data_IF_626696512493
#
_entry.id   IF_626696512493
#
_cell.length_a   1.000
_cell.length_b   1.000
_cell.length_c   1.000
_cell.angle_alpha   90.00
_cell.angle_beta   90.00
_cell.angle_gamma   90.00
#
_symmetry.space_group_name_H-M   'P 1'
#
loop_
_entity.id
_entity.type
_entity.pdbx_description
1 polymer ?
#
# COMPACT_ATOMS: atom_id res chain seq x y z
N UNK A 1 -16.21 -31.95 -35.61
CA UNK A 1 -16.14 -32.28 -34.21
C UNK A 1 -15.48 -33.04 -33.31
N UNK A 2 -14.21 -32.54 -33.30
CA UNK A 2 -13.10 -33.40 -32.58
C UNK A 2 -13.29 -33.62 -30.78
N UNK A 3 -13.55 -34.25 -30.30
CA UNK A 3 -13.22 -34.71 -28.47
C UNK A 3 -12.02 -34.38 -28.56
N UNK A 4 -11.54 -33.95 -28.10
CA UNK A 4 -10.35 -33.75 -27.31
C UNK A 4 -10.07 -34.58 -26.37
N UNK A 5 -9.36 -35.54 -26.26
CA UNK A 5 -9.40 -37.00 -25.77
C UNK A 5 -9.69 -36.58 -23.93
N UNK A 6 -10.38 -36.58 -23.52
CA UNK A 6 -10.73 -37.03 -21.88
C UNK A 6 -9.95 -38.07 -21.33
N UNK A 7 -9.07 -37.43 -20.37
CA UNK A 7 -8.14 -38.39 -19.40
C UNK A 7 -8.68 -38.95 -18.35
N UNK A 8 -8.89 -40.19 -18.14
CA UNK A 8 -9.31 -40.83 -16.92
C UNK A 8 -7.91 -40.71 -15.64
N UNK A 9 -7.78 -40.38 -14.72
CA UNK A 9 -6.57 -40.13 -13.81
C UNK A 9 -6.26 -42.11 -13.50
N UNK A 10 -4.80 -41.69 -13.63
CA UNK A 10 -4.12 -43.34 -14.06
C UNK A 10 -4.24 -43.74 -11.63
N UNK A 11 -4.79 -45.76 -11.99
CA UNK A 11 -4.59 -45.82 -10.70
C UNK A 11 -5.74 -45.75 -9.65
N UNK A 12 -5.81 -46.07 -8.84
CA UNK A 12 -6.70 -45.78 -7.32
C UNK A 12 -6.81 -44.62 -7.25
N UNK A 13 -7.01 -43.37 -8.23
CA UNK A 13 -7.97 -41.95 -8.46
C UNK A 13 -8.75 -42.36 -8.72
N UNK A 14 -10.19 -41.63 -8.11
CA UNK A 14 -11.38 -41.39 -8.71
C UNK A 14 -11.13 -40.20 -9.81
N UNK A 15 -12.24 -40.24 -10.46
CA UNK A 15 -12.14 -38.88 -11.60
C UNK A 15 -13.20 -38.03 -10.61
N UNK A 16 -13.14 -36.71 -10.95
CA UNK A 16 -14.05 -35.55 -10.50
C UNK A 16 -14.84 -35.04 -11.26
N UNK A 17 -15.55 -34.35 -10.87
CA UNK A 17 -16.65 -33.40 -11.91
C UNK A 17 -15.57 -32.66 -12.20
N UNK A 18 -14.97 -31.41 -11.35
CA UNK A 18 -13.97 -30.45 -11.49
C UNK A 18 -13.21 -30.80 -12.37
N UNK A 19 -12.32 -32.26 -12.52
CA UNK A 19 -11.78 -32.64 -13.31
C UNK A 19 -12.10 -32.38 -14.84
N UNK A 20 -13.20 -33.22 -15.10
CA UNK A 20 -13.95 -33.38 -16.01
C UNK A 20 -14.09 -31.86 -16.84
N UNK A 21 -14.99 -31.17 -16.14
CA UNK A 21 -15.04 -29.51 -16.61
C UNK A 21 -13.23 -28.80 -16.57
N UNK A 22 -12.58 -28.93 -16.07
CA UNK A 22 -11.40 -28.76 -16.62
C UNK A 22 -10.57 -29.21 -17.78
N UNK A 23 -11.12 -30.33 -18.03
CA UNK A 23 -10.62 -30.91 -19.34
C UNK A 23 -11.45 -30.37 -20.64
N UNK A 24 -12.79 -30.17 -20.50
CA UNK A 24 -13.83 -30.08 -21.40
C UNK A 24 -13.52 -28.01 -21.53
N UNK A 25 -12.85 -27.24 -20.73
CA UNK A 25 -13.00 -26.08 -20.81
C UNK A 25 -11.33 -26.30 -21.48
N UNK A 26 -10.68 -27.06 -21.44
CA UNK A 26 -9.01 -27.05 -21.53
C UNK A 26 -8.88 -27.38 -23.65
N UNK A 27 -10.21 -27.96 -23.86
CA UNK A 27 -10.62 -28.36 -25.24
C UNK A 27 -11.72 -27.12 -25.99
N UNK A 28 -11.94 -26.48 -25.00
CA UNK A 28 -12.74 -25.45 -25.70
C UNK A 28 -11.81 -24.17 -25.61
N UNK A 29 -10.58 -23.65 -25.80
CA UNK A 29 -9.83 -22.67 -26.20
C UNK A 29 -9.20 -22.33 -27.50
N UNK A 30 -9.75 -21.13 -27.95
CA UNK A 30 -9.22 -20.42 -29.29
C UNK A 30 -8.44 -21.03 -29.50
N UNK A 31 -7.67 -20.50 -30.96
CA UNK A 31 -6.75 -20.94 -31.17
C UNK A 31 -5.99 -19.93 -31.39
N UNK A 32 -6.22 -18.67 -31.33
CA UNK A 32 -5.65 -17.54 -31.78
C UNK A 32 -5.13 -17.00 -30.38
N UNK A 33 -5.76 -17.75 -28.89
CA UNK A 33 -5.45 -17.27 -27.61
C UNK A 33 -3.90 -17.60 -26.95
N UNK A 34 -3.14 -16.15 -26.83
CA UNK A 34 -1.94 -16.21 -26.03
C UNK A 34 -1.98 -15.20 -24.94
N UNK A 35 -1.11 -16.04 -23.84
CA UNK A 35 -1.55 -15.43 -23.14
C UNK A 35 0.35 -15.45 -22.22
N UNK A 36 0.67 -14.01 -21.48
CA UNK A 36 2.02 -14.09 -21.44
C UNK A 36 2.23 -15.03 -19.96
N UNK A 37 3.17 -16.17 -19.43
CA UNK A 37 3.11 -16.98 -18.37
C UNK A 37 3.56 -16.39 -17.24
N UNK A 38 3.99 -15.69 -17.22
CA UNK A 38 4.68 -14.46 -15.71
C UNK A 38 3.39 -13.47 -15.20
N UNK A 39 2.66 -12.78 -16.41
CA UNK A 39 1.83 -11.97 -16.11
C UNK A 39 0.71 -12.75 -15.45
N UNK A 40 0.38 -13.58 -16.35
CA UNK A 40 -0.77 -14.68 -15.56
C UNK A 40 -0.32 -15.40 -14.25
N UNK A 41 0.87 -15.49 -13.77
CA UNK A 41 1.82 -16.04 -12.57
C UNK A 41 1.57 -14.76 -11.60
N UNK A 42 1.43 -13.74 -11.85
CA UNK A 42 1.61 -12.99 -11.28
C UNK A 42 -0.57 -12.78 -10.26
N UNK A 43 -0.90 -12.78 -11.68
CA UNK A 43 -2.60 -13.08 -11.39
C UNK A 43 -2.60 -13.95 -10.49
N UNK A 44 -2.00 -15.00 -10.72
CA UNK A 44 -2.54 -16.53 -9.91
C UNK A 44 -2.09 -16.02 -8.56
N UNK A 45 -1.05 -15.10 -8.20
CA UNK A 45 -0.49 -15.23 -6.62
C UNK A 45 -1.86 -13.98 -5.83
N UNK A 46 -2.41 -13.25 -6.86
CA UNK A 46 -3.57 -12.55 -6.65
C UNK A 46 -4.87 -12.70 -6.20
N UNK A 47 -5.10 -14.13 -6.90
CA UNK A 47 -6.37 -14.41 -6.84
C UNK A 47 -6.47 -15.65 -5.90
N UNK A 48 -4.58 -16.46 -5.31
CA UNK A 48 -4.60 -17.54 -4.68
C UNK A 48 -5.85 -17.35 -2.91
N UNK A 49 -6.36 -16.28 -2.76
CA UNK A 49 -7.51 -16.75 -1.53
C UNK A 49 -8.77 -17.43 -1.52
N UNK A 50 -9.26 -16.86 -3.43
CA UNK A 50 -10.11 -17.22 -3.82
C UNK A 50 -10.07 -18.62 -4.70
N UNK A 51 -9.39 -18.85 -5.20
CA UNK A 51 -8.45 -20.26 -5.39
C UNK A 51 -8.21 -21.47 -4.83
N UNK A 52 -7.68 -21.18 -3.25
CA UNK A 52 -7.90 -21.84 -2.22
C UNK A 52 -6.74 -22.69 -2.19
N UNK A 53 -5.86 -22.05 -2.77
CA UNK A 53 -4.15 -22.37 -2.90
C UNK A 53 -3.45 -22.13 -2.09
N UNK A 54 -2.07 -22.73 -2.08
CA UNK A 54 -1.26 -22.67 -1.17
C UNK A 54 0.17 -21.93 -1.74
N UNK A 55 0.95 -21.11 -0.89
CA UNK A 55 2.39 -20.65 -1.78
C UNK A 55 3.10 -21.42 -2.14
N UNK A 56 3.20 -23.04 -1.57
CA UNK A 56 4.40 -24.17 -1.92
C UNK A 56 3.44 -24.81 -3.15
N UNK A 57 2.06 -24.59 -3.79
CA UNK A 57 1.73 -25.17 -4.54
C UNK A 57 1.85 -24.03 -5.73
N UNK A 58 1.98 -22.66 -5.38
CA UNK A 58 2.16 -21.27 -6.54
C UNK A 58 3.58 -21.71 -6.95
N UNK A 59 4.75 -22.47 -5.48
CA UNK A 59 5.85 -22.75 -6.47
C UNK A 59 6.28 -23.56 -6.93
N UNK A 60 5.59 -24.63 -6.94
CA UNK A 60 5.61 -26.01 -7.64
C UNK A 60 5.23 -25.15 -9.17
N UNK A 61 4.02 -24.48 -9.25
CA UNK A 61 4.00 -23.82 -10.53
C UNK A 61 4.07 -22.93 -11.32
N UNK A 62 5.20 -22.53 -10.33
CA UNK A 62 6.48 -21.64 -11.12
C UNK A 62 7.68 -22.58 -11.55
N UNK A 63 7.51 -23.48 -10.60
CA UNK A 63 8.40 -24.17 -11.50
C UNK A 63 8.46 -25.26 -12.40
N UNK A 64 6.67 -25.70 -12.79
CA UNK A 64 6.34 -25.94 -14.23
C UNK A 64 6.36 -24.79 -15.06
N UNK A 65 6.06 -23.65 -14.80
CA UNK A 65 6.34 -22.45 -16.53
C UNK A 65 7.46 -22.35 -16.94
N UNK A 66 8.64 -22.58 -15.91
CA UNK A 66 9.84 -22.76 -16.08
C UNK A 66 10.79 -23.66 -17.43
N UNK A 67 9.89 -24.66 -16.94
CA UNK A 67 10.15 -25.84 -18.13
C UNK A 67 9.42 -25.44 -19.82
N UNK A 68 8.21 -25.01 -19.49
CA UNK A 68 8.08 -24.13 -21.14
C UNK A 68 8.40 -23.58 -21.39
N UNK A 69 9.00 -23.81 -22.90
CA UNK A 69 9.80 -23.05 -23.57
C UNK A 69 9.90 -21.66 -23.65
N UNK A 70 8.51 -21.07 -24.67
CA UNK A 70 8.37 -20.11 -25.08
C UNK A 70 7.54 -18.97 -23.65
N UNK A 71 7.61 -17.60 -24.00
CA UNK A 71 7.09 -16.93 -22.99
C UNK A 71 5.57 -16.86 -22.75
N UNK A 72 4.89 -16.76 -24.15
CA UNK A 72 3.44 -16.82 -24.15
C UNK A 72 2.86 -18.60 -24.14
N UNK A 73 2.15 -18.74 -23.44
CA UNK A 73 1.14 -20.08 -23.86
C UNK A 73 0.12 -20.06 -24.72
N UNK A 74 0.30 -20.81 -26.14
CA UNK A 74 -0.53 -20.82 -27.01
C UNK A 74 -1.13 -22.17 -27.06
N UNK A 75 -1.75 -22.75 -27.39
CA UNK A 75 -2.18 -24.59 -28.28
C UNK A 75 -0.71 -24.97 -29.52
N UNK A 76 -0.33 -23.78 -30.22
CA UNK A 76 0.24 -24.45 -31.16
C UNK A 76 2.04 -25.11 -30.86
N UNK A 77 2.00 -24.39 -29.49
CA UNK A 77 3.41 -24.57 -28.76
C UNK A 77 3.33 -25.91 -27.92
N UNK A 78 2.82 -26.61 -27.76
CA UNK A 78 2.21 -27.21 -27.54
C UNK A 78 2.24 -27.11 -26.00
N UNK A 79 1.07 -27.53 -24.75
CA UNK A 79 0.99 -26.98 -23.50
C UNK A 79 1.29 -27.86 -22.71
N UNK A 80 2.19 -29.21 -22.91
CA UNK A 80 2.22 -30.18 -22.15
C UNK A 80 3.83 -30.28 -21.52
N UNK A 81 3.89 -30.12 -20.37
CA UNK A 81 5.35 -30.26 -19.50
C UNK A 81 5.46 -31.55 -18.62
N UNK A 82 6.61 -31.72 -18.71
CA UNK A 82 6.83 -33.33 -18.59
C UNK A 82 8.16 -33.65 -17.48
N UNK A 83 8.51 -32.52 -16.80
CA UNK A 83 9.78 -32.41 -15.73
C UNK A 83 10.09 -33.25 -14.73
N UNK A 84 11.09 -34.19 -14.89
CA UNK A 84 11.28 -34.74 -13.35
C UNK A 84 10.90 -34.27 -12.11
N UNK A 85 10.60 -34.88 -11.45
CA UNK A 85 10.14 -34.89 -9.77
C UNK A 85 11.40 -34.27 -8.73
N UNK A 86 12.80 -34.43 -9.34
CA UNK A 86 14.11 -34.15 -9.12
C UNK A 86 14.42 -32.70 -9.77
N UNK A 87 13.96 -32.83 -10.71
CA UNK A 87 14.02 -31.00 -11.42
C UNK A 87 13.16 -30.08 -10.83
N UNK A 88 11.97 -30.80 -10.39
CA UNK A 88 10.74 -29.58 -9.72
C UNK A 88 11.45 -29.44 -8.58
N UNK A 89 11.67 -30.30 -7.63
CA UNK A 89 12.61 -30.41 -6.21
C UNK A 89 13.52 -29.65 -6.26
N UNK A 90 14.72 -29.28 -7.07
CA UNK A 90 15.90 -28.31 -7.35
C UNK A 90 15.35 -27.03 -7.17
N UNK A 91 13.82 -26.93 -8.33
CA UNK A 91 13.54 -25.92 -8.69
C UNK A 91 12.23 -24.80 -7.61
N UNK A 92 12.35 -25.93 -6.65
CA UNK A 92 11.08 -25.68 -5.72
C UNK A 92 11.93 -25.28 -4.14
N UNK A 93 12.92 -24.97 -4.46
CA UNK A 93 14.12 -24.82 -3.37
C UNK A 93 13.97 -26.30 -2.30
N UNK A 94 14.66 -27.37 -3.17
CA UNK A 94 14.95 -28.55 -2.15
C UNK A 94 13.34 -28.79 -1.90
N UNK A 95 12.36 -28.40 -2.30
CA UNK A 95 11.25 -29.39 -1.58
C UNK A 95 11.21 -30.56 -1.84
N UNK A 96 10.66 -32.01 -0.57
CA UNK A 96 10.67 -33.12 -0.71
C UNK A 96 9.76 -33.43 -2.02
N UNK A 97 10.17 -34.69 -2.22
CA UNK A 97 9.31 -35.31 -3.77
C UNK A 97 7.93 -35.94 -3.25
N UNK A 98 7.37 -36.02 -2.20
CA UNK A 98 5.51 -36.40 -1.66
C UNK A 98 5.35 -35.51 -1.36
N UNK A 99 5.73 -34.12 -1.09
CA UNK A 99 5.58 -32.97 -0.97
C UNK A 99 5.32 -31.92 -2.33
N UNK A 100 5.93 -32.28 -3.27
CA UNK A 100 5.99 -31.78 -4.59
C UNK A 100 4.75 -32.66 -5.23
N UNK A 101 4.89 -33.84 -5.23
CA UNK A 101 3.55 -34.71 -5.77
C UNK A 101 2.32 -34.48 -4.64
N UNK A 102 2.30 -34.10 -3.60
CA UNK A 102 1.16 -33.59 -2.65
C UNK A 102 0.59 -32.21 -3.53
N UNK A 103 1.47 -30.90 -3.40
CA UNK A 103 1.25 -30.06 -4.21
C UNK A 103 0.74 -29.99 -6.03
N UNK A 104 1.20 -30.85 -6.28
CA UNK A 104 0.74 -30.85 -8.14
C UNK A 104 -0.54 -32.41 -8.15
N UNK A 105 -1.11 -32.67 -6.59
CA UNK A 105 -2.39 -32.91 -6.71
C UNK A 105 -3.27 -31.58 -6.52
N UNK A 106 -3.15 -30.82 -5.52
CA UNK A 106 -3.68 -29.53 -5.16
C UNK A 106 -3.75 -28.55 -6.38
N UNK A 107 -2.82 -28.73 -7.21
CA UNK A 107 -3.04 -27.57 -8.56
C UNK A 107 -4.00 -28.54 -9.51
N UNK A 108 -4.01 -29.97 -9.61
CA UNK A 108 -5.13 -30.76 -10.38
C UNK A 108 -6.71 -30.41 -9.87
N UNK A 109 -6.12 -30.58 -8.19
CA UNK A 109 -7.92 -30.65 -7.76
C UNK A 109 -8.60 -29.33 -8.04
N UNK A 110 -7.33 -27.97 -7.66
CA UNK A 110 -8.05 -26.78 -8.22
C UNK A 110 -8.21 -26.42 -9.77
N UNK A 111 -8.16 -27.55 -10.40
CA UNK A 111 -8.43 -27.24 -11.98
C UNK A 111 -7.69 -26.13 -12.45
N UNK A 112 -6.56 -25.97 -11.82
CA UNK A 112 -5.05 -25.22 -12.66
C UNK A 112 -4.25 -25.56 -13.45
N UNK A 113 -4.51 -27.62 -13.62
CA UNK A 113 -2.96 -28.34 -14.48
C UNK A 113 -4.34 -30.08 -14.70
N UNK A 114 -4.29 -30.22 -16.02
CA UNK A 114 -4.65 -31.54 -16.22
C UNK A 114 -3.62 -32.82 -16.53
N UNK A 115 -3.63 -33.72 -15.87
CA UNK A 115 -2.61 -35.02 -15.84
C UNK A 115 -2.89 -35.29 -17.00
N UNK A 116 -1.85 -35.62 -17.90
CA UNK A 116 -2.08 -36.49 -18.94
C UNK A 116 -1.03 -37.78 -18.63
N UNK A 117 -1.62 -38.56 -17.72
CA UNK A 117 -0.92 -39.64 -17.09
C UNK A 117 -0.84 -40.61 -18.36
N UNK A 118 0.81 -41.41 -18.41
CA UNK A 118 0.86 -42.79 -19.46
C UNK A 118 -0.09 -44.07 -18.91
N UNK A 119 0.38 -44.86 -19.95
CA UNK A 119 -0.25 -46.22 -19.16
C UNK A 119 0.26 -47.13 -18.53
N UNK A 120 1.95 -46.53 -18.10
CA UNK A 120 3.00 -46.83 -17.20
C UNK A 120 2.97 -45.95 -16.01
N UNK A 121 1.98 -44.62 -15.93
CA UNK A 121 2.35 -44.10 -14.63
C UNK A 121 3.99 -43.01 -14.72
N UNK A 122 4.34 -43.34 -15.87
CA UNK A 122 5.74 -42.52 -15.89
C UNK A 122 5.57 -41.29 -16.84
N UNK A 123 6.33 -40.31 -16.36
CA UNK A 123 6.19 -39.39 -17.56
C UNK A 123 7.43 -39.63 -18.66
N UNK A 124 7.03 -39.36 -19.87
CA UNK A 124 7.94 -39.60 -20.83
C UNK A 124 7.49 -38.89 -22.31
N UNK A 125 8.05 -38.47 -23.12
CA UNK A 125 7.36 -38.27 -24.28
C UNK A 125 8.39 -39.69 -25.15
N UNK A 126 6.53 -39.91 -26.34
CA UNK A 126 7.24 -40.66 -27.23
C UNK A 126 7.34 -40.01 -28.60
N UNK A 127 8.80 -40.21 -29.34
CA UNK A 127 9.16 -39.14 -30.26
C UNK A 127 9.04 -40.61 -31.53
N UNK A 128 8.72 -39.70 -32.37
CA UNK A 128 8.25 -40.82 -33.87
C UNK A 128 9.37 -41.24 -34.17
N UNK A 129 9.63 -41.40 -35.51
CA UNK A 129 11.12 -42.27 -36.38
C UNK A 129 11.60 -40.88 -36.94
N UNK A 130 10.68 -39.80 -37.34
CA UNK A 130 11.46 -38.63 -37.89
C UNK A 130 12.17 -38.09 -36.16
N UNK A 131 11.54 -37.92 -35.48
CA UNK A 131 11.89 -37.34 -34.19
C UNK A 131 11.44 -35.73 -33.63
N UNK A 132 9.92 -36.00 -34.25
CA UNK A 132 8.92 -35.33 -33.84
C UNK A 132 8.04 -36.37 -32.40
N UNK A 133 7.41 -35.03 -31.73
CA UNK A 133 6.72 -35.54 -30.64
C UNK A 133 5.34 -36.21 -30.67
N UNK A 134 5.23 -37.02 -31.03
CA UNK A 134 4.30 -38.33 -31.47
C UNK A 134 3.28 -38.47 -29.98
N UNK A 135 3.69 -38.43 -28.80
CA UNK A 135 2.81 -38.54 -27.23
C UNK A 135 3.55 -38.12 -26.13
N UNK A 136 2.82 -36.83 -26.15
CA UNK A 136 3.74 -36.17 -24.78
C UNK A 136 2.88 -36.89 -23.28
N UNK A 137 3.66 -37.34 -22.31
CA UNK A 137 2.77 -38.17 -20.75
C UNK A 137 3.08 -36.70 -20.04
N UNK A 138 2.84 -35.70 -19.54
CA UNK A 138 2.89 -34.98 -18.19
C UNK A 138 1.50 -34.31 -17.60
N UNK A 139 1.99 -33.10 -17.68
CA UNK A 139 1.13 -31.78 -17.11
C UNK A 139 0.29 -31.11 -18.24
N UNK A 140 -0.67 -30.88 -18.37
CA UNK A 140 -1.41 -30.00 -19.13
C UNK A 140 -1.23 -28.77 -18.75
N UNK A 141 -0.78 -27.55 -19.16
CA UNK A 141 -1.44 -26.31 -18.75
C UNK A 141 -2.36 -25.55 -19.41
N UNK A 142 -2.92 -26.07 -20.54
CA UNK A 142 -4.07 -26.11 -20.91
C UNK A 142 -5.50 -25.20 -20.14
N UNK A 143 -5.87 -25.84 -18.66
CA UNK A 143 -6.42 -24.89 -18.15
C UNK A 143 -6.28 -23.68 -17.65
N UNK A 144 -4.77 -23.23 -17.76
CA UNK A 144 -4.39 -21.94 -17.33
C UNK A 144 -4.86 -20.80 -18.24
N UNK A 145 -4.62 -21.53 -19.69
CA UNK A 145 -5.00 -20.57 -20.77
C UNK A 145 -6.94 -20.48 -20.43
N UNK A 146 -7.44 -21.44 -20.79
CA UNK A 146 -8.15 -21.83 -20.80
C UNK A 146 -9.45 -20.75 -19.97
N UNK A 147 -8.63 -20.69 -18.54
CA UNK A 147 -9.61 -19.82 -17.20
C UNK A 147 -8.72 -18.40 -17.04
N UNK A 148 -7.63 -18.17 -18.19
CA UNK A 148 -7.08 -16.99 -17.70
C UNK A 148 -7.92 -15.37 -17.55
N UNK A 149 -8.79 -15.67 -18.29
CA UNK A 149 -9.91 -14.62 -17.72
C UNK A 149 -10.61 -14.38 -16.45
N UNK A 150 -11.00 -15.87 -16.30
CA UNK A 150 -11.39 -15.70 -15.12
C UNK A 150 -10.64 -15.45 -13.76
N UNK A 151 -8.97 -15.93 -13.75
CA UNK A 151 -8.59 -15.49 -13.12
C UNK A 151 -7.87 -14.00 -13.21
N UNK A 152 -8.01 -13.55 -14.06
CA UNK A 152 -8.18 -12.11 -14.11
C UNK A 152 -9.02 -11.37 -13.29
N UNK A 153 -10.28 -11.94 -13.51
CA UNK A 153 -11.26 -10.88 -12.97
C UNK A 153 -11.52 -11.33 -10.76
N UNK A 154 -10.98 -12.93 -11.48
CA UNK A 154 -10.61 -13.61 -9.44
C UNK A 154 -9.29 -12.25 -8.94
N UNK A 155 -8.63 -11.85 -9.50
CA UNK A 155 -7.71 -11.02 -9.17
C UNK A 155 -7.63 -9.90 -9.16
N UNK A 156 -9.03 -9.05 -10.04
CA UNK A 156 -9.17 -7.84 -9.57
C UNK A 156 -10.60 -7.78 -8.89
N UNK A 157 -11.37 -8.98 -8.04
CA UNK A 157 -11.98 -8.98 -7.28
C UNK A 157 -11.24 -8.81 -6.13
N UNK A 158 -10.31 -9.27 -5.55
CA UNK A 158 -8.88 -9.48 -4.75
C UNK A 158 -8.48 -7.89 -4.29
N UNK A 159 -8.43 -7.56 -5.30
CA UNK A 159 -7.29 -6.48 -5.44
C UNK A 159 -8.47 -4.88 -5.04
N UNK A 160 -9.98 -5.31 -5.48
CA UNK A 160 -10.75 -4.41 -5.24
C UNK A 160 -10.86 -4.33 -3.99
N UNK A 161 -11.16 -5.15 -3.26
CA UNK A 161 -11.53 -6.06 -1.97
C UNK A 161 -10.22 -4.69 -0.81
N UNK A 162 -9.38 -5.61 -0.87
CA UNK A 162 -7.72 -4.78 -0.54
C UNK A 162 -8.57 -3.28 -0.63
N UNK A 163 -8.58 -2.91 -1.82
CA UNK A 163 -8.28 -0.96 -1.56
C UNK A 163 -9.76 -0.60 -1.11
N UNK A 164 -10.59 -1.41 -1.55
CA UNK A 164 -11.86 -0.77 -0.48
C UNK A 164 -11.84 -0.78 1.03
N UNK A 165 -11.24 -1.43 1.46
CA UNK A 165 -10.20 -1.84 3.07
C UNK A 165 -9.56 -0.86 3.70
N UNK A 166 -8.64 -0.04 2.51
CA UNK A 166 -7.62 0.49 2.74
C UNK A 166 -8.60 2.34 2.91
N UNK A 167 -9.34 2.17 1.57
CA UNK A 167 -10.05 3.51 1.13
C UNK A 167 -10.82 3.47 3.13
N UNK A 168 -11.29 2.32 3.36
CA UNK A 168 -12.01 3.24 4.75
C UNK A 168 -11.42 3.02 5.88
N UNK A 169 -10.29 2.59 5.84
CA UNK A 169 -9.39 2.85 6.73
C UNK A 169 -8.70 4.46 7.20
N UNK A 170 -8.51 4.46 5.84
CA UNK A 170 -8.20 6.08 5.60
C UNK A 170 -9.13 6.93 5.83
N UNK A 171 -10.35 6.76 5.47
CA UNK A 171 -11.50 7.90 5.59
C UNK A 171 -11.93 7.49 7.00
N UNK A 172 -12.08 6.39 7.78
CA UNK A 172 -11.83 6.31 9.32
C UNK A 172 -11.07 7.20 10.19
N UNK A 173 -9.70 6.94 9.28
CA UNK A 173 -8.70 7.71 10.26
C UNK A 173 -8.38 9.40 9.85
N UNK A 174 -9.77 9.97 9.01
CA UNK A 174 -9.86 11.35 8.96
C UNK A 174 -10.70 11.69 9.47
N UNK A 175 -11.96 11.02 9.38
CA UNK A 175 -12.94 11.32 10.23
C UNK A 175 -12.22 11.35 11.86
N UNK A 176 -12.36 10.20 12.67
CA UNK A 176 -11.33 10.23 13.88
C UNK A 176 -10.80 11.94 14.28
N UNK A 177 -9.75 11.56 12.99
CA UNK A 177 -9.03 13.42 13.73
C UNK A 177 -9.86 14.67 13.13
N UNK A 178 -10.99 14.59 12.48
CA UNK A 178 -11.44 16.10 12.51
C UNK A 178 -12.84 16.08 13.30
N UNK A 179 -13.27 14.91 14.25
CA UNK A 179 -14.22 14.74 15.11
C UNK A 179 -13.19 15.62 16.51
N UNK A 180 -12.03 14.85 16.78
CA UNK A 180 -11.45 15.54 18.24
C UNK A 180 -11.00 17.08 17.67
N UNK A 181 -10.60 17.36 16.42
CA UNK A 181 -10.59 18.75 16.22
C UNK A 181 -11.34 19.36 16.08
N UNK A 182 -12.59 19.46 16.05
CA UNK A 182 -13.69 20.30 16.07
C UNK A 182 -14.42 20.06 17.75
N UNK A 183 -13.82 18.96 18.11
CA UNK A 183 -14.51 18.63 19.97
C UNK A 183 -13.39 19.92 20.45
N UNK A 184 -11.83 19.99 20.16
CA UNK A 184 -11.19 20.65 20.63
C UNK A 184 -11.72 22.56 20.19
N UNK A 185 -11.74 22.83 19.39
CA UNK A 185 -12.27 23.72 18.60
C UNK A 185 -13.67 24.42 19.57
N UNK A 186 -14.82 23.43 19.67
CA UNK A 186 -15.90 23.39 20.46
C UNK A 186 -15.67 24.01 22.06
N UNK A 187 -14.80 23.27 22.73
CA UNK A 187 -14.06 23.74 23.91
C UNK A 187 -13.50 24.80 24.09
N UNK A 188 -12.57 24.94 23.29
CA UNK A 188 -11.71 26.71 22.98
C UNK A 188 -12.72 27.69 23.31
N UNK A 189 -13.69 27.64 22.20
CA UNK A 189 -14.64 28.64 21.72
C UNK A 189 -15.76 29.00 22.78
N UNK A 190 -16.32 28.28 24.08
CA UNK A 190 -17.02 27.77 24.88
C UNK A 190 -18.05 27.81 24.64
N UNK A 191 -18.57 26.54 23.42
CA UNK A 191 -20.02 26.67 22.77
C UNK A 191 -20.69 25.63 23.44
N UNK A 192 -22.11 25.84 23.65
CA UNK A 192 -22.71 25.53 24.43
C UNK A 192 -23.34 24.25 23.93
N UNK A 193 -23.27 23.02 24.98
CA UNK A 193 -23.46 21.68 23.96
C UNK A 193 -23.13 20.50 25.54
N UNK A 194 -23.53 19.22 25.23
CA UNK A 194 -22.58 18.32 26.03
C UNK A 194 -21.67 17.68 24.94
N UNK A 195 -20.65 18.71 25.14
CA UNK A 195 -19.71 17.69 24.69
C UNK A 195 -18.94 16.56 25.00
N UNK A 196 -18.99 16.54 26.51
CA UNK A 196 -19.09 15.38 27.42
C UNK A 196 -19.42 14.02 26.67
N UNK A 197 -20.73 14.24 26.84
CA UNK A 197 -21.37 12.83 26.02
C UNK A 197 -20.89 12.48 24.72
N UNK A 198 -20.84 13.13 23.73
CA UNK A 198 -20.41 13.12 22.43
C UNK A 198 -18.67 12.68 22.20
N UNK A 199 -17.89 13.24 23.63
CA UNK A 199 -16.73 12.37 23.30
C UNK A 199 -16.42 10.95 23.92
N UNK A 200 -17.10 10.90 25.13
CA UNK A 200 -17.87 9.28 25.55
C UNK A 200 -17.99 8.36 24.77
N UNK A 201 -18.91 8.73 24.05
CA UNK A 201 -19.63 7.65 22.37
C UNK A 201 -18.72 7.96 21.09
N UNK A 202 -17.81 8.75 20.73
CA UNK A 202 -16.60 8.68 20.00
C UNK A 202 -15.82 8.18 20.37
N UNK A 203 -15.26 7.71 21.77
CA UNK A 203 -14.42 6.77 22.32
C UNK A 203 -15.01 5.11 22.52
N UNK A 204 -16.11 5.07 22.74
CA UNK A 204 -17.15 4.20 22.88
C UNK A 204 -17.14 2.97 21.19
N UNK A 205 -17.36 3.74 20.17
CA UNK A 205 -17.05 3.71 18.61
C UNK A 205 -16.04 3.35 18.63
N UNK A 206 -14.60 3.82 18.62
CA UNK A 206 -13.54 3.62 18.58
C UNK A 206 -12.63 2.48 20.06
N UNK A 207 -13.11 2.47 21.06
CA UNK A 207 -12.97 1.45 21.22
C UNK A 207 -13.67 -0.03 21.24
N UNK A 208 -14.77 0.07 20.64
CA UNK A 208 -15.76 -1.13 20.65
C UNK A 208 -15.08 -1.96 19.21
N UNK A 209 -13.79 -1.62 18.23
CA UNK A 209 -13.32 -2.20 17.30
C UNK A 209 -12.89 -3.47 17.43
N UNK A 210 -13.15 -5.27 17.23
CA UNK A 210 -12.25 -5.95 17.04
C UNK A 210 -10.84 -5.89 16.82
N UNK A 211 -9.97 -6.47 17.15
CA UNK A 211 -8.69 -6.54 16.70
C UNK A 211 -8.10 -6.95 14.87
N UNK A 212 -9.38 -7.49 14.63
CA UNK A 212 -9.20 -7.81 13.14
C UNK A 212 -10.81 -7.85 12.73
N UNK A 213 -11.00 -6.39 12.41
CA UNK A 213 -12.39 -5.87 11.70
C UNK A 213 -12.51 -6.45 10.70
N UNK A 214 -13.88 -7.43 10.27
CA UNK A 214 -14.36 -7.07 8.70
C UNK A 214 -14.69 -6.05 8.15
N UNK A 215 -14.88 -6.03 6.69
CA UNK A 215 -15.37 -5.10 5.79
C UNK A 215 -16.31 -4.04 6.09
N UNK A 216 -17.26 -5.22 6.67
CA UNK A 216 -18.71 -4.51 6.79
C UNK A 216 -18.41 -4.04 8.00
N UNK A 217 -17.33 -4.16 9.26
CA UNK A 217 -17.40 -3.66 10.43
C UNK A 217 -16.64 -2.17 10.45
N UNK A 218 -16.05 -2.38 9.22
CA UNK A 218 -15.24 -0.93 8.79
C UNK A 218 -16.00 0.09 8.30
N UNK A 219 -17.27 -0.32 7.39
CA UNK A 219 -18.35 0.29 6.65
C UNK A 219 -19.31 0.92 7.89
N UNK A 220 -20.17 0.14 8.93
CA UNK A 220 -20.60 0.34 9.88
C UNK A 220 -20.21 1.07 11.21
N UNK A 221 -18.42 1.26 11.11
CA UNK A 221 -17.80 2.67 12.09
C UNK A 221 -17.61 4.04 11.08
N UNK A 222 -17.66 3.72 10.33
CA UNK A 222 -17.67 4.87 9.01
C UNK A 222 -18.65 5.85 9.18
N UNK A 223 -20.10 5.07 8.94
CA UNK A 223 -21.08 5.77 8.55
C UNK A 223 -21.50 5.94 10.29
N UNK A 224 -21.37 5.65 11.67
CA UNK A 224 -21.58 6.18 12.65
C UNK A 224 -20.43 7.48 13.40
N UNK A 225 -19.34 7.25 12.93
CA UNK A 225 -18.43 8.49 12.49
C UNK A 225 -19.11 9.20 11.72
N UNK A 226 -19.13 9.48 10.91
CA UNK A 226 -19.67 10.48 10.05
C UNK A 226 -21.13 11.04 10.35
N UNK A 227 -21.55 10.25 10.83
CA UNK A 227 -23.01 10.68 11.58
C UNK A 227 -22.87 11.75 12.56
N UNK A 228 -21.77 10.97 13.48
CA UNK A 228 -21.15 12.20 14.62
C UNK A 228 -20.52 13.19 14.10
N UNK A 229 -19.73 12.77 13.32
CA UNK A 229 -18.85 14.42 12.63
C UNK A 229 -20.07 15.60 12.18
N UNK A 230 -20.92 14.87 11.57
CA UNK A 230 -22.00 15.32 11.00
C UNK A 230 -23.14 16.47 11.83
N UNK A 231 -23.21 15.67 13.29
CA UNK A 231 -23.99 16.42 14.51
C UNK A 231 -22.95 17.50 14.79
N UNK A 232 -22.06 17.18 15.52
CA UNK A 232 -21.14 18.17 16.20
C UNK A 232 -20.59 19.27 15.41
N UNK A 233 -21.00 19.28 13.75
CA UNK A 233 -20.65 20.34 12.57
C UNK A 233 -22.15 20.76 12.34
N UNK A 234 -23.18 20.43 12.69
CA UNK A 234 -24.68 21.29 12.75
C UNK A 234 -24.44 22.28 14.36
N UNK A 235 -24.07 21.36 15.38
CA UNK A 235 -24.22 22.25 16.41
C UNK A 235 -23.04 23.77 16.44
N UNK A 236 -21.85 23.14 15.88
CA UNK A 236 -20.88 24.39 15.27
C UNK A 236 -21.52 25.59 14.94
N UNK A 237 -22.39 25.05 13.58
CA UNK A 237 -22.63 25.61 12.48
C UNK A 237 -23.99 26.54 13.03
N UNK A 238 -24.77 26.27 13.74
CA UNK A 238 -26.12 26.87 14.56
C UNK A 238 -24.92 27.95 15.30
N UNK A 239 -24.36 27.80 15.85
CA UNK A 239 -22.91 28.65 16.72
C UNK A 239 -22.75 30.00 16.02
N UNK A 240 -21.86 29.91 14.73
CA UNK A 240 -21.26 30.66 13.60
C UNK A 240 -22.87 31.13 13.13
N UNK A 241 -24.06 30.89 13.10
CA UNK A 241 -25.17 31.85 12.50
C UNK A 241 -25.55 32.51 12.86
N UNK A 242 -26.02 31.99 14.62
CA UNK A 242 -26.59 32.98 15.85
C UNK A 242 -25.74 33.75 15.92
N UNK A 243 -24.09 33.88 16.11
CA UNK A 243 -23.21 35.07 16.42
C UNK A 243 -23.35 35.73 15.32
N UNK A 244 -23.56 35.47 13.76
CA UNK A 244 -23.91 36.07 13.00
C UNK A 244 -24.98 37.12 12.98
N UNK A 245 -26.26 36.86 13.72
CA UNK A 245 -27.02 37.35 13.99
C UNK A 245 -27.06 38.06 15.00
N UNK A 246 -26.18 37.96 16.13
CA UNK A 246 -26.05 38.52 17.52
C UNK A 246 -25.17 39.38 16.77
N UNK A 247 -24.38 39.75 16.03
CA UNK A 247 -23.60 41.06 15.24
C UNK A 247 -24.69 42.64 14.79
N UNK A 248 -25.99 42.11 14.86
CA UNK A 248 -27.05 43.47 15.13
C UNK A 248 -27.38 44.22 16.05
N UNK A 249 -26.41 44.80 16.70
CA UNK A 249 -26.30 45.82 17.74
C UNK A 249 -26.47 47.10 17.50
N UNK A 250 -27.65 47.05 16.81
CA UNK A 250 -28.80 48.61 16.44
C UNK A 250 -27.80 50.21 16.80
N UNK A 251 -28.31 50.70 15.48
CA UNK A 251 -28.21 52.30 15.71
C UNK A 251 -26.95 53.08 15.44
N UNK A 252 -26.66 53.27 14.13
CA UNK A 252 -25.67 54.79 14.24
C UNK A 252 -27.09 55.50 12.93
N UNK A 253 -28.11 55.42 12.93
CA UNK A 253 -28.75 55.99 11.94
C UNK A 253 -28.33 57.63 11.67
N UNK A 254 -27.32 57.81 10.72
CA UNK A 254 -26.72 58.69 10.17
C UNK A 254 -28.18 59.38 9.33
N UNK A 255 -29.00 60.26 9.95
CA UNK A 255 -29.87 61.07 9.73
C UNK A 255 -29.57 61.80 8.00
N UNK A 256 -30.75 60.74 6.91
CA UNK A 256 -30.23 60.71 5.45
C UNK A 256 -31.31 62.33 5.47
N UNK A 257 -30.47 63.46 5.71
CA UNK A 257 -30.45 64.94 4.79
C UNK A 257 -30.92 64.69 3.12
N UNK A 258 -31.75 64.08 2.74
CA UNK A 258 -32.24 64.37 1.11
C UNK A 258 -32.46 65.84 0.45
N UNK A 259 -31.43 66.21 0.44
CA UNK A 259 -31.11 67.52 0.23
C UNK A 259 -31.34 67.51 -1.08
N UNK A 260 -31.75 67.20 -2.02
CA UNK A 260 -32.37 67.27 -3.54
C UNK A 260 -33.24 68.39 -3.22
N UNK A 261 -32.34 69.51 -3.15
CA UNK A 261 -32.79 70.83 -3.47
C UNK A 261 -32.38 70.97 -5.02
N UNK A 262 -34.16 70.67 -5.65
CA UNK A 262 -33.96 71.22 -7.13
C UNK A 262 -33.74 72.50 -7.60
N UNK A 263 -32.97 73.21 -7.89
CA UNK A 263 -31.61 74.32 -8.23
C UNK A 263 -30.92 74.69 -9.57
N UNK A 264 -31.76 75.02 -10.37
CA UNK A 264 -31.42 75.89 -11.65
C UNK A 264 -30.14 76.88 -11.32
N UNK A 265 -29.18 77.74 -12.84
CA UNK A 265 -28.61 78.66 -12.63
C UNK A 265 -27.30 78.11 -12.00
N UNK A 266 -26.27 78.69 -12.76
CA UNK A 266 -26.00 79.20 -13.66
C UNK A 266 -24.65 78.77 -14.50
N UNK A 267 -24.49 79.66 -15.95
CA UNK A 267 -23.38 79.29 -16.29
C UNK A 267 -22.10 80.21 -16.05
N UNK A 268 -20.77 79.93 -15.54
CA UNK A 268 -19.87 80.46 -16.77
C UNK A 268 -19.06 79.88 -17.81
N UNK A 269 -18.71 79.87 -18.72
CA UNK A 269 -17.68 79.32 -19.65
C UNK A 269 -16.35 79.46 -19.56
N UNK A 270 -15.01 78.46 -20.11
CA UNK A 270 -13.40 78.96 -19.77
C UNK A 270 -12.77 77.91 -20.71
N UNK A 271 -13.36 78.29 -22.01
CA UNK A 271 -11.92 78.15 -22.99
C UNK A 271 -11.74 76.53 -23.50
N UNK A 272 -11.82 76.41 -24.61
CA UNK A 272 -10.95 75.46 -25.40
C UNK A 272 -9.22 74.85 -25.57
N UNK A 273 -8.48 74.02 -25.68
CA UNK A 273 -8.90 73.28 -27.19
C UNK A 273 -8.11 71.94 -26.82
N UNK A 274 -8.24 70.83 -27.38
CA UNK A 274 -7.36 69.43 -28.39
C UNK A 274 -6.06 69.44 -28.14
N UNK A 275 -6.37 68.46 -28.03
CA UNK A 275 -5.06 67.06 -28.74
C UNK A 275 -3.67 67.38 -28.73
N UNK A 276 -2.72 66.25 -28.65
CA UNK A 276 -1.81 65.85 -29.29
C UNK A 276 -0.30 64.83 -28.61
N UNK A 277 -0.14 63.91 -29.24
CA UNK A 277 0.77 63.57 -29.36
C UNK A 277 2.23 63.25 -27.96
N UNK A 278 2.64 61.99 -28.34
CA UNK A 278 4.38 61.59 -27.67
C UNK A 278 4.69 61.86 -29.11
N UNK A 279 6.32 62.01 -29.16
CA UNK A 279 7.14 61.26 -28.06
C UNK A 279 9.31 62.43 -27.86
N UNK A 280 9.76 61.83 -27.01
CA UNK A 280 10.88 61.06 -26.59
C UNK A 280 12.15 61.88 -26.46
N UNK A 281 12.92 61.29 -25.45
CA UNK A 281 14.83 61.33 -25.94
C UNK A 281 14.87 63.24 -24.87
N UNK A 282 15.86 63.23 -23.65
CA UNK A 282 17.14 62.60 -23.38
C UNK A 282 17.82 63.97 -23.11
N UNK A 283 18.74 63.60 -22.69
CA UNK A 283 19.99 62.95 -21.61
C UNK A 283 20.73 64.17 -20.72
N UNK A 284 21.51 63.28 -19.49
CA UNK A 284 22.68 63.72 -18.91
C UNK A 284 21.56 64.57 -17.80
N UNK A 285 23.28 64.66 -16.59
CA UNK A 285 23.99 64.00 -15.89
C UNK A 285 24.59 63.82 -14.18
N UNK A 286 25.28 62.41 -14.56
CA UNK A 286 26.35 61.70 -13.54
C UNK A 286 25.51 62.02 -12.13
N UNK A 287 26.44 60.56 -11.13
CA UNK A 287 27.71 60.00 -11.79
C UNK A 287 28.80 59.09 -10.36
N UNK A 288 29.05 58.54 -11.09
CA UNK A 288 30.67 58.11 -9.91
C UNK A 288 30.23 56.94 -8.63
N UNK A 289 30.45 55.96 -8.08
CA UNK A 289 31.53 54.72 -8.67
C UNK A 289 31.16 53.38 -7.72
N UNK A 290 31.45 52.56 -7.54
CA UNK A 290 32.89 51.14 -7.77
C UNK A 290 32.50 49.87 -7.48
N UNK A 291 33.26 49.14 -7.62
CA UNK A 291 33.56 48.46 -9.00
C UNK A 291 33.10 47.16 -9.47
N UNK A 292 34.22 46.08 -9.91
CA UNK A 292 33.50 44.57 -10.38
C UNK A 292 34.73 43.79 -9.90
N UNK A 293 34.61 42.88 -9.60
CA UNK A 293 34.81 41.14 -10.63
C UNK A 293 34.89 40.16 -9.91
N UNK A 294 34.48 38.71 -10.58
CA UNK A 294 34.96 38.55 -12.78
C UNK A 294 36.67 38.04 -12.58
N UNK A 295 37.04 36.79 -12.78
CA UNK A 295 36.37 35.58 -13.27
C UNK A 295 37.28 34.31 -12.80
N UNK A 296 37.47 33.09 -12.78
CA UNK A 296 36.69 31.79 -13.57
C UNK A 296 36.24 30.38 -14.19
N UNK A 297 36.86 29.64 -14.05
CA UNK A 297 37.33 28.09 -14.46
C UNK A 297 37.52 27.88 -15.60
N UNK A 298 38.12 26.61 -15.65
CA UNK A 298 37.41 25.17 -15.86
C UNK A 298 38.05 24.06 -15.39
N UNK A 299 37.24 23.26 -16.10
CA UNK A 299 37.68 21.38 -16.78
C UNK A 299 37.86 20.52 -15.48
N UNK A 300 37.54 19.11 -16.42
CA UNK A 300 37.71 18.13 -15.63
C UNK A 300 38.47 17.34 -15.50
N UNK A 301 38.53 16.10 -14.81
CA UNK A 301 38.62 15.21 -15.62
C UNK A 301 37.48 13.32 -14.74
N UNK A 302 37.05 12.82 -15.34
CA UNK A 302 35.92 11.56 -14.36
C UNK A 302 36.68 10.29 -13.68
N UNK A 303 35.86 9.74 -13.43
CA UNK A 303 36.51 8.35 -12.52
C UNK A 303 35.52 6.81 -12.87
N UNK A 304 35.92 5.72 -12.97
CA UNK A 304 35.69 4.65 -13.61
C UNK A 304 34.99 3.89 -12.42
N UNK A 305 34.07 2.90 -12.83
CA UNK A 305 33.42 2.05 -12.20
C UNK A 305 34.02 1.10 -11.93
N UNK A 306 34.55 0.57 -10.39
CA UNK A 306 35.44 -0.74 -10.05
C UNK A 306 34.76 -1.32 -8.97
N UNK A 307 34.47 -2.70 -9.05
CA UNK A 307 33.41 -3.05 -8.37
C UNK A 307 34.49 -4.08 -7.20
N UNK A 308 34.40 -3.99 -6.14
CA UNK A 308 34.36 -4.85 -4.53
C UNK A 308 34.16 -3.91 -3.39
N UNK A 309 33.60 -4.62 -2.45
CA UNK A 309 33.60 -5.71 -1.95
C UNK A 309 34.25 -5.94 -0.92
N UNK A 310 33.94 -5.85 0.51
CA UNK A 310 34.74 -5.48 1.65
C UNK A 310 33.54 -4.88 2.59
N UNK A 311 33.93 -5.74 4.04
CA UNK A 311 33.62 -5.43 5.33
C UNK A 311 34.63 -4.80 6.16
N UNK A 312 34.34 -3.56 6.85
CA UNK A 312 35.07 -3.14 7.75
C UNK A 312 34.25 -2.14 8.79
N UNK A 313 34.21 -1.94 9.87
CA UNK A 313 33.54 -1.30 10.63
C UNK A 313 34.73 0.41 11.18
N UNK A 314 34.06 0.99 11.18
CA UNK A 314 34.28 2.53 12.08
C UNK A 314 33.02 2.53 12.98
N UNK A 315 33.48 2.23 14.60
CA UNK A 315 32.77 2.46 15.70
C UNK A 315 33.05 4.28 16.12
N UNK A 316 31.64 4.59 16.14
CA UNK A 316 32.04 6.15 17.17
C UNK A 316 30.11 5.86 18.16
N UNK A 317 30.69 6.71 19.56
CA UNK A 317 30.43 6.60 20.23
C UNK A 317 28.33 7.24 20.68
N UNK A 318 27.88 6.64 21.30
CA UNK A 318 26.51 6.90 22.30
C UNK A 318 25.52 6.54 21.23
N UNK A 319 25.34 6.28 19.81
CA UNK A 319 24.50 6.14 19.06
C UNK A 319 23.89 5.07 19.12
N UNK A 320 22.43 4.84 19.03
CA UNK A 320 21.35 4.14 18.71
C UNK A 320 21.65 3.53 17.53
N UNK A 321 22.27 2.47 17.15
CA UNK A 321 22.77 1.59 16.32
C UNK A 321 21.18 1.57 15.18
N UNK A 322 21.48 2.05 13.93
CA UNK A 322 20.19 1.61 12.79
C UNK A 322 20.56 0.11 12.60
N UNK A 323 19.44 0.18 11.62
CA UNK A 323 19.31 -1.33 11.27
C UNK A 323 18.70 -1.52 10.06
N UNK A 324 19.04 -2.20 9.05
CA UNK A 324 18.39 -2.06 7.68
C UNK A 324 16.92 -2.17 7.68
N UNK A 325 16.47 -1.13 6.38
CA UNK A 325 14.77 -1.00 6.36
C UNK A 325 14.51 -2.33 5.93
N UNK A 326 14.97 -3.00 5.59
CA UNK A 326 14.68 -4.68 5.09
C UNK A 326 14.05 -5.15 6.55
N UNK A 327 15.24 -5.36 7.05
CA UNK A 327 14.57 -5.86 8.31
C UNK A 327 13.54 -5.23 9.68
N UNK A 328 13.68 -3.88 9.35
CA UNK A 328 12.53 -3.23 10.25
C UNK A 328 11.21 -3.48 9.65
N UNK A 329 10.87 -3.83 7.97
CA UNK A 329 9.99 -4.22 7.38
C UNK A 329 8.97 -5.45 7.26
N UNK A 330 10.72 -6.17 7.65
CA UNK A 330 9.99 -7.42 8.18
C UNK A 330 9.65 -8.13 9.23
N UNK A 331 10.10 -6.96 10.34
CA UNK A 331 9.56 -6.98 12.06
C UNK A 331 8.41 -6.44 12.18
N UNK A 332 7.95 -5.34 10.78
CA UNK A 332 7.15 -4.45 11.49
C UNK A 332 5.76 -4.28 10.18
N UNK A 333 5.97 -5.23 8.98
CA UNK A 333 4.68 -5.11 7.96
C UNK A 333 3.30 -4.64 8.52
N UNK A 334 2.73 -3.98 9.51
CA UNK A 334 1.67 -3.41 9.91
C UNK A 334 1.76 -1.98 9.26
N UNK A 335 3.18 -1.11 9.34
CA UNK A 335 3.45 0.24 8.42
C UNK A 335 3.60 0.36 7.24
N UNK A 336 3.48 -0.75 6.43
CA UNK A 336 3.67 -1.10 4.86
C UNK A 336 2.65 -0.23 4.29
N UNK A 337 1.01 -0.34 5.21
CA UNK A 337 -0.21 0.24 4.55
C UNK A 337 -0.11 1.20 4.70
N UNK A 338 0.70 2.39 5.56
CA UNK A 338 0.51 3.85 5.77
C UNK A 338 1.61 4.60 5.13
N UNK A 339 2.32 4.01 4.41
CA UNK A 339 3.72 4.00 2.97
C UNK A 339 2.93 5.01 2.03
N UNK A 340 3.55 5.84 1.24
CA UNK A 340 3.38 6.46 -0.24
C UNK A 340 2.67 5.41 -1.06
N UNK A 341 1.95 5.55 -1.29
CA UNK A 341 0.82 4.66 -2.43
C UNK A 341 0.87 2.85 -1.77
N UNK A 342 1.09 2.83 -0.47
CA UNK A 342 0.82 2.03 0.41
C UNK A 342 1.83 1.03 -0.06
N UNK A 343 3.38 1.55 0.23
CA UNK A 343 4.41 0.87 -0.36
C UNK A 343 5.69 1.65 0.71
N UNK A 344 6.20 1.13 1.25
CA UNK A 344 7.91 1.46 1.72
C UNK A 344 8.70 1.49 1.17
N UNK A 345 9.63 2.12 -0.04
CA UNK A 345 10.58 2.05 -0.65
C UNK A 345 12.11 2.49 -0.21
N UNK A 346 12.09 3.25 0.91
CA UNK A 346 12.66 3.86 1.37
C UNK A 346 12.90 4.26 3.16
N UNK A 347 13.96 5.20 3.34
CA UNK A 347 13.69 5.46 4.90
C UNK A 347 12.14 6.75 4.62
N UNK A 348 12.50 7.63 3.71
CA UNK A 348 11.56 8.80 3.56
C UNK A 348 9.93 8.51 3.74
N UNK A 349 9.98 7.64 3.05
CA UNK A 349 8.24 6.37 2.88
C UNK A 349 8.47 6.55 4.02
N UNK A 350 9.17 5.56 4.98
CA UNK A 350 8.74 5.29 6.33
C UNK A 350 8.92 6.18 7.53
N UNK A 351 9.48 7.22 7.47
CA UNK A 351 9.45 8.48 8.33
C UNK A 351 7.94 8.93 7.65
N UNK A 352 7.58 9.61 6.68
CA UNK A 352 6.17 9.97 6.46
C UNK A 352 5.20 8.85 6.69
N UNK A 353 5.00 7.22 6.57
CA UNK A 353 4.16 6.60 7.73
C UNK A 353 4.48 5.93 9.24
N UNK A 354 6.09 6.44 9.64
CA UNK A 354 5.60 7.23 11.10
C UNK A 354 4.45 7.93 11.67
N UNK A 355 4.24 9.38 10.70
CA UNK A 355 3.83 10.61 10.92
C UNK A 355 2.54 10.27 10.78
N UNK A 356 2.06 9.59 9.90
CA UNK A 356 0.88 9.01 10.04
C UNK A 356 0.41 7.96 10.98
N UNK A 357 0.92 7.24 11.46
CA UNK A 357 0.89 6.23 12.73
C UNK A 357 1.06 6.79 13.89
N UNK A 358 1.81 7.71 13.95
CA UNK A 358 2.30 8.32 15.34
C UNK A 358 0.13 9.58 15.57
N UNK A 359 -0.09 9.43 14.49
CA UNK A 359 -1.46 10.29 14.35
C UNK A 359 -2.70 9.68 14.84
N UNK A 360 -2.38 8.29 14.58
CA UNK A 360 -3.18 6.86 14.55
C UNK A 360 -3.51 6.56 15.62
N UNK A 361 -2.61 6.56 16.33
CA UNK A 361 -1.96 5.96 17.83
C UNK A 361 -2.66 6.80 18.87
N UNK A 362 -2.20 8.49 19.16
CA UNK A 362 -2.75 9.44 19.37
C UNK A 362 -1.41 9.66 20.40
N UNK A 363 -0.16 9.37 19.35
CA UNK A 363 1.13 10.38 20.22
C UNK A 363 1.15 11.70 19.81
N UNK A 364 1.00 13.07 20.86
CA UNK A 364 1.45 13.70 20.48
C UNK A 364 2.66 14.38 19.44
N UNK A 365 2.08 15.35 18.79
CA UNK A 365 3.63 15.90 17.83
C UNK A 365 4.58 16.27 18.78
N UNK A 366 5.09 16.79 19.74
CA UNK A 366 5.99 16.55 20.52
C UNK A 366 6.38 15.91 21.06
N UNK A 367 5.74 14.72 21.67
CA UNK A 367 6.17 13.30 21.73
C UNK A 367 7.03 12.80 20.72
N UNK A 368 7.17 12.69 19.53
CA UNK A 368 8.04 11.91 18.33
C UNK A 368 9.02 13.04 18.03
N UNK A 369 8.80 14.46 17.77
CA UNK A 369 9.66 15.70 17.82
C UNK A 369 10.78 15.51 19.04
N UNK A 370 10.08 15.10 20.02
CA UNK A 370 11.44 14.70 21.30
C UNK A 370 11.54 13.22 20.83
N UNK A 371 11.22 12.42 20.64
CA UNK A 371 12.05 10.69 20.32
C UNK A 371 12.75 10.84 19.37
N UNK A 372 12.87 11.89 18.19
CA UNK A 372 13.32 11.76 16.91
C UNK A 372 14.89 12.74 16.65
N UNK A 373 14.48 13.52 17.98
CA UNK A 373 15.81 14.53 18.49
C UNK A 373 17.10 13.82 19.40
N UNK A 374 16.52 12.99 20.12
CA UNK A 374 17.08 12.10 20.82
C UNK A 374 17.77 10.55 20.48
N UNK A 375 16.83 9.75 20.10
CA UNK A 375 16.99 8.64 19.17
C UNK A 375 17.93 8.78 17.98
N UNK A 376 17.04 9.37 17.33
CA UNK A 376 17.40 9.94 15.67
C UNK A 376 16.20 9.15 15.16
N UNK A 377 15.57 10.23 13.58
CA UNK A 377 14.50 10.28 12.86
C UNK A 377 14.32 8.68 12.80
N UNK A 378 15.60 8.09 11.49
CA UNK A 378 14.86 6.87 11.57
C UNK A 378 14.47 5.73 12.64
N UNK A 379 15.13 5.80 13.70
CA UNK A 379 15.13 4.92 14.97
C UNK A 379 14.05 5.87 15.52
N UNK A 380 13.13 6.75 15.91
CA UNK A 380 12.35 7.17 16.00
C UNK A 380 10.87 6.72 15.31
N UNK A 381 11.34 6.27 13.72
CA UNK A 381 10.14 5.81 12.84
C UNK A 381 9.95 4.41 13.12
N UNK A 382 11.24 3.64 13.34
CA UNK A 382 11.39 2.43 13.59
C UNK A 382 10.97 2.04 15.01
N UNK A 383 10.76 3.07 15.89
CA UNK A 383 10.59 2.39 17.09
C UNK A 383 8.34 3.07 16.94
N UNK A 384 7.91 3.68 16.29
CA UNK A 384 6.77 3.75 15.89
C UNK A 384 6.39 2.67 14.93
N UNK A 385 7.47 2.48 14.58
CA UNK A 385 6.74 1.03 13.53
C UNK A 385 6.34 -0.14 14.50
N UNK A 386 7.40 -0.35 15.33
CA UNK A 386 7.49 -1.28 16.18
C UNK A 386 6.26 -0.91 17.46
N UNK A 387 5.89 0.25 17.93
CA UNK A 387 4.80 0.19 18.52
C UNK A 387 3.33 -0.15 17.79
N UNK A 388 2.83 0.15 16.75
CA UNK A 388 2.01 0.01 15.52
C UNK A 388 1.93 -1.85 15.69
N UNK A 389 2.77 -2.30 15.43
CA UNK A 389 2.92 -4.00 15.49
C UNK A 389 2.85 -4.50 17.30
N UNK A 390 2.93 -3.93 17.84
CA UNK A 390 2.61 -3.93 19.73
C UNK A 390 1.24 -3.61 19.50
N UNK A 391 0.28 -3.25 18.81
CA UNK A 391 -1.12 -2.85 18.88
C UNK A 391 -1.97 -3.58 20.01
N UNK A 392 -2.67 -2.84 21.52
CA UNK A 392 -3.06 -3.77 22.37
C UNK A 392 -2.61 -4.46 23.11
N UNK A 393 -1.47 -4.40 23.03
CA UNK A 393 -0.63 -4.77 23.77
C UNK A 393 0.61 -3.17 25.08
N UNK A 394 -0.02 -2.19 24.40
CA UNK A 394 0.61 -0.77 25.41
C UNK A 394 -0.47 0.15 25.36
N UNK A 395 -0.41 0.16 26.58
CA UNK A 395 -2.24 0.88 27.04
C UNK A 395 -1.97 2.33 26.44
N UNK A 396 -0.71 3.46 26.64
CA UNK A 396 -0.49 4.52 25.84
C UNK A 396 0.45 4.52 24.61
N UNK A 397 0.45 5.04 23.50
CA UNK A 397 1.31 4.69 22.71
C UNK A 397 2.12 5.65 22.98
N UNK A 398 1.71 7.39 22.90
CA UNK A 398 2.53 8.57 23.57
C UNK A 398 3.30 8.50 24.65
N UNK A 399 2.87 7.46 25.71
CA UNK A 399 3.39 7.28 27.30
C UNK A 399 4.55 6.50 27.28
N UNK A 400 4.33 5.15 26.19
CA UNK A 400 5.21 4.55 25.73
C UNK A 400 6.52 5.20 25.38
N UNK A 401 6.68 5.72 24.33
CA UNK A 401 7.33 6.51 23.29
C UNK A 401 8.29 6.99 24.27
N UNK A 402 7.63 8.13 24.87
CA UNK A 402 8.41 9.01 26.36
C UNK A 402 8.98 8.08 27.31
N UNK A 403 8.49 7.08 27.76
CA UNK A 403 9.69 6.23 28.43
C UNK A 403 10.56 5.52 27.49
N UNK A 404 10.62 4.96 26.54
CA UNK A 404 11.56 4.76 25.48
C UNK A 404 13.01 5.89 24.91
N UNK A 405 12.19 6.95 25.17
CA UNK A 405 13.03 8.56 24.86
C UNK A 405 14.12 8.29 26.22
N UNK A 406 13.16 8.64 27.15
CA UNK A 406 13.81 8.90 28.40
C UNK A 406 15.00 8.11 28.85
N UNK A 407 14.48 6.24 28.36
CA UNK A 407 16.04 5.47 28.60
C UNK A 407 16.59 5.15 27.45
N UNK A 408 16.65 6.10 26.14
CA UNK A 408 17.54 6.48 24.95
C UNK A 408 18.61 7.46 25.59
N UNK A 409 18.12 8.32 26.11
CA UNK A 409 18.77 9.75 27.16
C UNK A 409 19.85 9.06 27.44
N UNK A 410 19.71 8.19 28.36
CA UNK A 410 20.73 7.49 29.20
C UNK A 410 20.88 6.20 28.97
N UNK A 411 20.99 5.90 27.49
CA UNK A 411 21.54 4.18 27.00
C UNK A 411 21.13 3.64 27.50
N UNK A 412 19.87 3.26 28.78
CA UNK A 412 19.24 2.01 28.69
C UNK A 412 18.17 1.63 27.70
N UNK A 413 18.32 1.98 26.59
CA UNK A 413 16.93 1.30 25.47
C UNK A 413 18.27 1.19 24.18
N UNK A 414 17.44 -0.12 24.18
CA UNK A 414 18.18 -0.38 22.27
C UNK A 414 17.10 -1.11 21.18
N UNK A 415 17.07 -0.85 19.86
CA UNK A 415 16.00 -0.59 19.26
C UNK A 415 15.82 -2.52 18.90
N UNK A 416 17.51 -2.62 18.83
CA UNK A 416 17.53 -4.51 18.62
C UNK A 416 16.62 -5.95 19.30
N UNK A 417 16.75 -5.63 20.54
CA UNK A 417 16.15 -6.49 21.19
C UNK A 417 14.34 -6.23 21.30
N UNK A 418 14.21 -5.11 20.56
CA UNK A 418 12.56 -4.77 20.23
C UNK A 418 12.04 -5.08 18.75
N UNK A 419 12.83 -5.21 17.85
CA UNK A 419 12.38 -5.77 16.34
C UNK A 419 13.22 -7.43 16.50
N UNK A 420 13.83 -7.70 17.47
CA UNK A 420 14.37 -9.58 17.80
C UNK A 420 13.08 -9.95 18.46
N UNK A 421 12.26 -9.21 19.20
CA UNK A 421 10.98 -9.62 19.61
C UNK A 421 9.71 -10.11 18.95
N UNK A 422 10.08 -9.03 17.96
CA UNK A 422 9.07 -9.16 16.92
C UNK A 422 9.10 -10.30 15.98
N UNK A 423 10.61 -10.07 15.48
CA UNK A 423 10.47 -11.16 14.50
C UNK A 423 10.67 -12.91 15.14
N UNK A 424 10.87 -13.22 16.05
CA UNK A 424 10.45 -14.18 16.93
C UNK A 424 8.98 -14.47 16.97
N UNK A 425 8.24 -13.54 17.43
CA UNK A 425 6.86 -13.60 17.62
C UNK A 425 6.27 -13.93 16.65
N UNK A 426 6.81 -13.51 14.98
CA UNK A 426 6.49 -14.10 13.87
C UNK A 426 7.10 -15.13 13.39
N UNK A 427 8.07 -15.75 13.61
CA UNK A 427 8.79 -17.16 13.58
C UNK A 427 7.48 -18.18 13.65
N UNK A 428 7.36 -19.07 12.80
CA UNK A 428 6.18 -20.30 12.86
C UNK A 428 6.67 -21.08 13.77
N UNK A 429 6.06 -21.86 14.91
CA UNK A 429 6.46 -22.44 15.92
C UNK A 429 6.77 -23.76 15.69
N UNK A 430 7.82 -23.53 15.49
CA UNK A 430 8.41 -24.79 14.76
C UNK A 430 9.91 -25.06 14.75
N UNK A 431 10.53 -24.00 15.45
CA UNK A 431 12.25 -24.12 16.11
C UNK A 431 12.61 -24.22 17.22
N UNK A 432 12.10 -25.02 18.17
CA UNK A 432 12.39 -25.11 19.59
C UNK A 432 14.03 -26.07 18.97
N UNK A 433 15.25 -25.45 18.78
CA UNK A 433 16.36 -26.00 19.03
C UNK A 433 16.39 -26.62 20.62
N UNK A 434 17.17 -28.11 20.97
CA UNK A 434 17.98 -28.00 22.35
C UNK A 434 19.27 -28.58 22.33
#
# INVERSE_FOLDING_TARGET
>A
METGIITTPFGRRSMTLGMLASQVAAGEIKPDQSVDKWKLFRTLCEAKPLLGITDRALAVLNALLSFYPKNELAQDNGLIVFPSNVQLSLRTHGMAEQTVRRHLAALVDAGLLVRKDSPNGKRYVRRDRAGEIDEAFGFSLAPLLARAEEIEQLAAAVMAERLHVQRLRERITLCRRDIAKLMEAAVEEDVEGDWKALYQLFRDLVEGLPRSPTTAQLEQLLDELTALRTDILNRLEVRVKTTKERGNAYYNERHIQNSNSDSTSEFEPGFETKQGARPEQDNRRGGVTIDEKRHGAPDQPGQEERQRGGSGGHDDAGGLKSFPLGLVLQACPEILAYGPDGVIRNWRDLMTAAVTVRSMLGVSPSAYEEAASVMGAENAATVMACILERGGHINSAGGYLRDLTRRSEKGEFAIGPMLMALLRAKAPAGRKAG
#
